data_IF_600506983695
#
_entry.id   IF_600506983695
#
_cell.length_a   1.000
_cell.length_b   1.000
_cell.length_c   1.000
_cell.angle_alpha   90.00
_cell.angle_beta   90.00
_cell.angle_gamma   90.00
#
_symmetry.space_group_name_H-M   'P 1'
#
loop_
_entity.id
_entity.type
_entity.pdbx_description
1 polymer ?
#
# COMPACT_ATOMS: atom_id res chain seq x y z
N UNK A 1 0.44 -5.90 -18.56
CA UNK A 1 1.89 -5.06 -18.04
C UNK A 1 3.17 -6.16 -17.98
N UNK A 2 4.29 -5.69 -18.13
CA UNK A 2 5.43 -6.65 -17.90
C UNK A 2 6.04 -6.06 -17.30
N UNK A 3 6.57 -6.54 -16.25
CA UNK A 3 7.71 -6.23 -15.21
C UNK A 3 9.16 -7.38 -15.39
N UNK A 4 9.22 -7.87 -16.02
CA UNK A 4 10.24 -8.99 -16.47
C UNK A 4 11.48 -7.87 -15.82
N UNK A 5 12.53 -8.65 -15.27
CA UNK A 5 13.74 -7.75 -14.56
C UNK A 5 13.63 -6.88 -13.16
N UNK A 6 11.88 -6.79 -13.19
CA UNK A 6 11.86 -5.66 -11.85
C UNK A 6 11.77 -6.04 -10.50
N UNK A 7 12.50 -5.17 -9.71
CA UNK A 7 12.01 -6.32 -8.63
C UNK A 7 11.20 -4.64 -7.60
N UNK A 8 10.38 -5.28 -7.00
CA UNK A 8 9.56 -4.89 -6.31
C UNK A 8 8.91 -5.08 -4.93
N UNK A 9 9.52 -3.80 -3.81
CA UNK A 9 9.05 -4.22 -2.63
C UNK A 9 8.10 -4.26 -2.35
N UNK A 10 7.07 -5.16 -1.11
CA UNK A 10 5.65 -4.63 -0.74
C UNK A 10 5.62 -4.55 0.48
N UNK A 11 5.43 -3.51 1.06
CA UNK A 11 5.28 -3.64 2.91
C UNK A 11 3.68 -4.60 3.31
N UNK A 12 3.77 -5.19 4.41
CA UNK A 12 2.75 -5.99 5.05
C UNK A 12 1.96 -6.81 3.50
N UNK A 13 2.95 -7.75 3.04
CA UNK A 13 2.20 -8.29 1.77
C UNK A 13 2.06 -9.93 2.33
N UNK A 14 1.95 -10.14 3.62
CA UNK A 14 1.39 -11.58 3.70
C UNK A 14 0.47 -11.72 4.06
N UNK A 15 -0.55 -10.80 3.58
CA UNK A 15 -1.81 -11.38 3.23
C UNK A 15 -3.16 -9.51 2.79
N UNK A 16 -4.17 -10.03 2.40
CA UNK A 16 -5.21 -8.84 1.93
C UNK A 16 -4.64 -8.52 0.50
N UNK A 17 -4.46 -6.50 0.91
CA UNK A 17 -4.40 -6.08 -0.46
C UNK A 17 -2.77 -5.92 -0.71
N UNK A 18 -2.25 -6.36 -0.10
CA UNK A 18 -0.57 -6.48 0.24
C UNK A 18 -0.44 -7.85 -0.60
N UNK A 19 -0.70 -9.01 -0.45
CA UNK A 19 -0.93 -10.15 -0.90
C UNK A 19 -1.06 -9.89 -2.08
N UNK A 20 -2.47 -9.38 -2.50
CA UNK A 20 -2.63 -9.56 -4.12
C UNK A 20 -2.16 -8.70 -5.00
N UNK A 21 -1.26 -7.42 -4.67
CA UNK A 21 -0.47 -7.00 -5.41
C UNK A 21 0.85 -7.73 -5.80
N UNK A 22 1.40 -8.40 -4.35
CA UNK A 22 2.59 -9.52 -4.27
C UNK A 22 2.59 -10.44 -5.45
N UNK A 23 1.40 -11.17 -5.40
CA UNK A 23 0.76 -11.86 -6.66
C UNK A 23 0.87 -11.67 -8.43
N UNK A 24 -0.22 -10.55 -8.11
CA UNK A 24 -0.10 -9.60 -9.33
C UNK A 24 1.03 -9.32 -9.87
N UNK A 25 2.06 -8.73 -8.90
CA UNK A 25 3.62 -8.43 -9.77
C UNK A 25 4.32 -9.91 -10.47
N UNK A 26 4.10 -10.86 -9.67
CA UNK A 26 4.83 -11.90 -9.48
C UNK A 26 4.49 -12.17 -10.99
N UNK A 27 2.88 -12.09 -11.35
CA UNK A 27 2.38 -13.04 -12.42
C UNK A 27 2.63 -11.80 -14.07
N UNK A 28 3.20 -11.21 -13.42
CA UNK A 28 3.51 -10.31 -14.93
C UNK A 28 5.51 -10.17 -14.85
N UNK A 29 6.15 -10.92 -14.40
CA UNK A 29 7.66 -11.67 -14.85
C UNK A 29 8.31 -10.40 -13.22
N UNK A 30 7.73 -10.15 -12.09
CA UNK A 30 8.61 -9.40 -11.29
C UNK A 30 9.31 -10.83 -10.37
N UNK A 31 9.99 -9.91 -9.70
CA UNK A 31 10.57 -10.39 -8.25
C UNK A 31 10.21 -9.57 -7.22
N UNK A 32 9.73 -10.57 -6.11
CA UNK A 32 8.89 -9.65 -5.35
C UNK A 32 9.57 -9.95 -3.64
N UNK A 33 9.87 -8.93 -3.10
CA UNK A 33 10.19 -8.76 -1.77
C UNK A 33 9.14 -8.69 -0.87
N UNK A 34 8.49 -9.94 -0.13
CA UNK A 34 7.47 -10.09 0.40
C UNK A 34 7.90 -9.55 1.90
N UNK A 35 7.05 -8.12 2.34
CA UNK A 35 7.42 -7.88 3.85
C UNK A 35 6.66 -8.06 4.60
N UNK A 36 7.11 -8.50 5.57
CA UNK A 36 6.29 -8.88 6.91
C UNK A 36 6.53 -8.62 7.94
N UNK A 37 5.78 -8.41 9.26
CA UNK A 37 5.80 -8.03 10.55
C UNK A 37 6.11 -9.49 11.50
N UNK A 38 4.67 -10.36 11.38
CA UNK A 38 4.63 -10.83 12.35
C UNK A 38 4.49 -12.77 12.01
N UNK A 39 3.51 -12.91 10.70
CA UNK A 39 3.07 -13.88 10.65
C UNK A 39 3.86 -14.42 9.02
N UNK A 40 5.13 -15.33 9.49
CA UNK A 40 6.13 -15.97 8.40
C UNK A 40 5.29 -16.71 7.95
N UNK A 41 4.22 -17.62 8.30
CA UNK A 41 3.97 -18.85 7.54
C UNK A 41 2.95 -18.45 5.99
N UNK A 42 2.08 -16.99 6.71
CA UNK A 42 1.52 -16.22 5.53
C UNK A 42 2.50 -15.79 4.36
N UNK A 43 3.65 -15.29 5.04
CA UNK A 43 4.47 -14.63 3.88
C UNK A 43 5.23 -15.55 3.03
N UNK A 44 5.55 -16.75 3.76
CA UNK A 44 6.16 -17.91 3.22
C UNK A 44 4.39 -18.36 2.05
N UNK A 45 3.57 -18.60 2.06
CA UNK A 45 3.06 -19.18 1.21
C UNK A 45 2.44 -17.85 0.33
N UNK A 46 2.88 -16.67 0.12
CA UNK A 46 2.56 -15.78 -0.57
C UNK A 46 3.53 -15.86 -1.68
N UNK A 47 4.59 -16.08 -0.93
CA UNK A 47 6.09 -16.12 -1.78
C UNK A 47 6.01 -17.84 -2.34
N UNK A 48 5.49 -18.88 -2.08
CA UNK A 48 4.87 -19.78 -2.90
C UNK A 48 4.23 -19.33 -3.81
N UNK A 49 3.27 -18.84 -3.54
CA UNK A 49 1.98 -18.51 -4.62
C UNK A 49 2.30 -17.70 -5.97
N UNK A 50 3.49 -16.43 -5.28
CA UNK A 50 4.63 -15.51 -6.77
C UNK A 50 5.06 -16.79 -7.50
N UNK A 51 5.55 -17.34 -6.77
CA UNK A 51 6.66 -18.26 -7.86
C UNK A 51 5.68 -19.02 -8.80
N UNK A 52 4.51 -19.98 -8.00
CA UNK A 52 4.07 -20.38 -8.91
C UNK A 52 3.41 -19.50 -10.01
N UNK A 53 2.60 -18.45 -9.53
CA UNK A 53 2.29 -17.52 -10.74
C UNK A 53 3.58 -17.07 -12.19
N UNK A 54 4.91 -17.51 -12.06
CA UNK A 54 5.56 -17.09 -12.87
C UNK A 54 6.82 -16.08 -12.74
N UNK A 55 6.76 -16.03 -11.03
CA UNK A 55 7.49 -14.78 -11.03
C UNK A 55 8.93 -15.05 -10.09
N UNK A 56 9.49 -14.38 -9.33
CA UNK A 56 10.20 -14.93 -8.30
C UNK A 56 9.96 -13.97 -6.51
N UNK A 57 10.18 -14.54 -5.83
CA UNK A 57 9.63 -13.96 -4.50
C UNK A 57 10.54 -14.47 -3.70
N UNK A 58 11.02 -13.47 -2.53
CA UNK A 58 11.18 -14.08 -1.23
C UNK A 58 10.63 -13.10 0.21
N UNK A 59 10.27 -13.29 0.88
CA UNK A 59 10.12 -13.17 2.54
C UNK A 59 11.09 -11.99 3.30
N UNK A 60 10.82 -11.29 3.69
CA UNK A 60 11.25 -10.55 4.51
C UNK A 60 11.01 -9.57 5.66
N UNK A 61 11.29 -10.38 7.16
CA UNK A 61 10.93 -9.88 8.34
C UNK A 61 11.17 -8.24 8.36
N UNK A 62 10.58 -7.16 8.90
CA UNK A 62 10.62 -6.37 9.10
C UNK A 62 9.63 -5.44 9.47
N UNK A 63 9.56 -4.64 11.09
CA UNK A 63 9.06 -3.47 11.25
C UNK A 63 8.95 -2.53 11.12
N UNK A 64 8.17 -1.73 9.63
CA UNK A 64 8.19 -0.28 8.99
C UNK A 64 8.26 0.45 9.76
N UNK A 65 7.86 -0.01 11.28
CA UNK A 65 8.11 1.69 11.80
C UNK A 65 9.39 1.88 12.60
N UNK A 66 10.01 1.09 12.44
CA UNK A 66 11.66 0.79 12.52
C UNK A 66 12.96 1.02 12.16
N UNK A 67 13.29 2.49 11.65
CA UNK A 67 14.31 2.60 10.59
C UNK A 67 15.40 1.86 10.67
N UNK A 68 15.80 1.20 11.49
CA UNK A 68 17.15 0.26 11.24
C UNK A 68 16.31 -1.00 10.79
N UNK A 69 15.38 -1.47 11.39
CA UNK A 69 14.78 -2.56 10.43
C UNK A 69 14.33 -2.56 8.94
N UNK A 70 13.81 -1.61 8.63
CA UNK A 70 14.03 -1.22 7.18
C UNK A 70 14.87 -0.95 6.55
N UNK A 71 16.09 -0.62 6.97
CA UNK A 71 17.54 -0.34 6.80
C UNK A 71 18.08 -1.57 5.92
N UNK A 72 18.12 -2.23 7.23
CA UNK A 72 18.23 -3.89 6.80
C UNK A 72 17.67 -4.68 5.92
N UNK A 73 15.98 -4.21 6.26
CA UNK A 73 15.41 -4.88 4.82
C UNK A 73 15.83 -4.75 3.83
N UNK A 74 15.93 -3.21 3.01
CA UNK A 74 16.46 -2.67 1.86
C UNK A 74 17.95 -3.10 1.59
N UNK A 75 18.67 -2.85 2.03
CA UNK A 75 20.00 -3.59 2.23
C UNK A 75 19.82 -4.92 1.73
N UNK A 76 19.42 -5.99 2.43
CA UNK A 76 19.10 -7.22 2.12
C UNK A 76 18.18 -7.58 0.48
N UNK A 77 17.76 -6.65 0.25
CA UNK A 77 16.73 -6.92 -1.09
C UNK A 77 17.81 -6.47 -2.04
N UNK A 78 18.61 -5.02 -1.73
CA UNK A 78 19.80 -4.89 -2.88
C UNK A 78 20.90 -5.89 -2.86
N UNK A 79 21.13 -6.66 -1.59
CA UNK A 79 21.67 -7.42 -2.00
C UNK A 79 21.97 -8.71 -2.73
N UNK A 80 20.40 -9.49 -2.12
CA UNK A 80 19.91 -10.58 -3.21
C UNK A 80 19.45 -10.51 -4.40
N UNK A 81 18.75 -8.72 -4.83
CA UNK A 81 18.85 -8.88 -6.02
C UNK A 81 19.51 -7.47 -6.90
N UNK A 82 20.27 -7.15 -6.36
CA UNK A 82 21.16 -5.49 -6.98
C UNK A 82 20.42 -4.77 -7.00
N UNK A 83 18.99 -4.79 -7.10
CA UNK A 83 18.27 -3.40 -7.14
C UNK A 83 16.83 -3.16 -6.71
N UNK A 84 15.88 -2.19 -6.64
CA UNK A 84 14.47 -2.24 -6.17
C UNK A 84 14.59 -1.03 -7.68
N UNK A 85 13.11 -1.43 -7.98
CA UNK A 85 12.81 -0.53 -9.07
C UNK A 85 11.02 0.16 -8.27
N UNK A 86 10.52 -0.63 -7.57
CA UNK A 86 8.78 -0.14 -7.43
C UNK A 86 8.78 -0.58 -6.16
N UNK A 87 8.28 0.53 -4.83
CA UNK A 87 8.11 -0.01 -4.01
C UNK A 87 6.53 0.64 -3.53
N UNK A 88 6.21 -0.13 -2.98
CA UNK A 88 4.64 -0.40 -2.31
C UNK A 88 4.30 0.06 -0.86
N UNK A 89 4.12 1.25 -0.39
CA UNK A 89 3.83 1.02 0.97
C UNK A 89 2.61 1.10 1.22
N UNK A 90 2.01 -0.17 1.89
CA UNK A 90 1.10 -0.78 2.04
C UNK A 90 0.85 -1.30 4.08
N UNK A 91 2.13 -1.47 4.45
CA UNK A 91 2.06 -1.97 5.36
C UNK A 91 0.91 -0.28 6.32
N UNK A 92 0.67 -0.23 7.05
CA UNK A 92 -0.64 -0.17 7.95
C UNK A 92 -0.33 -0.77 9.54
N UNK A 93 -0.75 0.29 10.39
CA UNK A 93 -1.05 -0.23 12.03
C UNK A 93 -2.40 -0.83 11.60
N UNK A 94 -2.47 -1.98 12.34
CA UNK A 94 -3.61 -3.12 12.74
C UNK A 94 -4.76 -2.04 13.15
N UNK A 95 -5.99 -2.17 12.59
CA UNK A 95 -7.01 -1.54 12.76
C UNK A 95 -8.25 -2.11 12.01
N UNK A 96 -9.48 -1.99 12.92
CA UNK A 96 -10.99 -2.44 12.48
C UNK A 96 -11.59 -1.80 12.15
N UNK A 97 -12.08 -1.85 11.20
CA UNK A 97 -13.20 -1.19 10.23
C UNK A 97 -14.61 -1.73 10.53
N UNK A 98 -15.15 -1.36 11.94
CA UNK A 98 -16.49 -1.57 12.47
C UNK A 98 -17.04 -0.50 12.56
N UNK A 99 -18.04 -0.07 11.99
CA UNK A 99 -19.15 1.64 11.90
C UNK A 99 -19.51 1.75 13.08
N UNK A 100 -19.99 0.61 14.17
CA UNK A 100 -20.69 0.77 15.09
C UNK A 100 -19.75 0.74 16.48
N UNK A 101 -18.65 0.11 16.49
CA UNK A 101 -17.43 0.15 17.62
C UNK A 101 -16.62 1.37 16.94
N UNK A 102 -16.81 2.40 16.11
CA UNK A 102 -15.91 3.30 16.17
C UNK A 102 -15.81 4.44 17.27
N UNK A 103 -14.31 4.80 17.24
CA UNK A 103 -14.00 5.66 18.55
C UNK A 103 -14.55 6.71 18.11
N UNK A 104 -15.53 7.53 18.51
CA UNK A 104 -16.49 9.75 18.74
C UNK A 104 -14.80 10.34 18.52
N UNK A 105 -15.44 11.35 18.21
CA UNK A 105 -14.06 12.75 18.46
C UNK A 105 -13.91 12.75 19.78
N UNK A 106 -14.65 13.19 20.44
CA UNK A 106 -14.68 13.31 21.88
C UNK A 106 -13.89 12.34 22.82
N UNK A 107 -14.23 10.78 22.32
CA UNK A 107 -12.99 9.48 23.29
C UNK A 107 -12.01 9.51 22.00
N UNK A 108 -11.62 10.11 21.06
CA UNK A 108 -10.32 9.79 20.56
C UNK A 108 -9.30 10.34 21.02
N UNK A 109 -8.05 9.42 21.59
CA UNK A 109 -7.21 10.12 22.83
C UNK A 109 -6.29 10.55 20.99
N UNK A 110 -5.08 11.59 21.11
CA UNK A 110 -4.51 12.13 20.52
C UNK A 110 -3.47 11.24 20.21
N UNK A 111 -3.27 10.51 21.10
CA UNK A 111 -2.34 8.98 21.16
C UNK A 111 -2.96 7.91 19.92
N UNK A 112 -4.06 8.15 19.90
CA UNK A 112 -4.18 7.09 18.91
C UNK A 112 -4.10 7.71 17.35
N UNK A 113 -4.24 8.96 17.11
CA UNK A 113 -3.73 9.66 16.10
C UNK A 113 -2.03 9.80 15.81
N UNK A 114 -1.65 9.91 16.76
CA UNK A 114 0.04 10.30 17.02
C UNK A 114 0.44 8.14 16.30
N UNK A 115 0.27 7.21 16.88
CA UNK A 115 -0.01 5.90 16.28
C UNK A 115 -0.56 5.60 15.37
N UNK A 116 -1.31 5.85 14.85
CA UNK A 116 -1.59 5.87 13.27
C UNK A 116 -1.00 6.63 11.92
N UNK A 117 -0.46 7.75 12.41
CA UNK A 117 0.78 8.55 11.94
C UNK A 117 1.86 7.88 11.85
N UNK A 118 2.74 7.31 12.64
CA UNK A 118 3.77 6.34 13.26
C UNK A 118 3.64 5.08 12.38
N UNK A 119 2.16 4.85 11.95
CA UNK A 119 2.21 3.40 11.33
C UNK A 119 2.05 3.55 9.95
N UNK A 120 1.48 4.46 9.21
CA UNK A 120 0.63 5.09 8.14
C UNK A 120 2.09 5.94 7.29
N UNK A 121 2.23 6.88 7.83
CA UNK A 121 3.15 7.71 7.35
C UNK A 121 4.88 7.65 7.66
N UNK A 122 4.55 7.49 8.97
CA UNK A 122 6.28 6.85 9.65
C UNK A 122 6.54 5.71 8.86
N UNK A 123 5.98 4.57 8.91
CA UNK A 123 6.57 3.56 7.70
C UNK A 123 6.54 4.07 6.52
N UNK A 124 6.08 4.64 5.93
CA UNK A 124 6.26 5.36 4.12
C UNK A 124 7.71 6.03 4.10
N UNK A 125 7.49 6.62 5.11
CA UNK A 125 8.96 7.42 5.70
C UNK A 125 10.48 6.57 5.51
N UNK A 126 10.05 5.98 6.64
CA UNK A 126 11.29 5.05 6.79
C UNK A 126 11.77 4.10 5.19
N UNK A 127 10.80 3.64 5.04
CA UNK A 127 11.13 2.95 3.73
C UNK A 127 11.42 3.75 2.40
N UNK A 128 10.69 4.89 1.74
CA UNK A 128 11.13 5.87 1.11
C UNK A 128 12.40 6.55 1.45
N UNK A 129 12.72 6.71 3.03
CA UNK A 129 14.28 6.84 3.02
C UNK A 129 15.42 6.13 2.66
N UNK A 130 15.34 4.73 3.17
CA UNK A 130 16.40 3.80 3.09
C UNK A 130 16.63 3.54 1.67
N UNK A 131 15.32 3.80 0.41
CA UNK A 131 15.40 3.48 -0.79
C UNK A 131 15.76 4.49 -1.49
N UNK A 132 15.87 5.90 -0.67
CA UNK A 132 16.05 7.01 -1.86
C UNK A 132 17.53 6.94 -2.49
N UNK A 133 18.99 6.68 -1.82
CA UNK A 133 20.02 6.66 -2.69
C UNK A 133 20.31 5.68 -3.36
N UNK A 134 19.65 4.61 -3.45
CA UNK A 134 19.39 3.67 -4.75
C UNK A 134 18.66 4.48 -5.88
N UNK A 135 17.68 4.51 -5.66
CA UNK A 135 17.01 5.19 -7.14
C UNK A 135 17.67 6.31 -7.43
N UNK A 136 18.05 7.37 -6.64
CA UNK A 136 18.77 8.69 -7.26
C UNK A 136 20.02 7.96 -7.96
N UNK A 137 20.91 6.99 -7.69
CA UNK A 137 21.50 6.59 -8.13
C UNK A 137 21.48 6.02 -9.44
N UNK A 138 20.23 5.81 -9.73
CA UNK A 138 19.44 5.24 -10.58
C UNK A 138 18.64 6.04 -11.88
N UNK A 139 18.75 7.20 -11.09
CA UNK A 139 17.51 8.01 -12.05
C UNK A 139 16.88 7.29 -12.33
N UNK A 140 15.92 6.93 -11.10
CA UNK A 140 14.74 6.20 -12.24
C UNK A 140 14.16 5.38 -11.06
N UNK A 141 12.58 5.57 -10.34
CA UNK A 141 12.07 4.57 -9.23
C UNK A 141 10.59 4.81 -9.43
N UNK A 142 10.07 4.11 -8.82
CA UNK A 142 8.39 4.26 -8.78
C UNK A 142 7.84 4.06 -7.11
N UNK A 143 7.23 5.03 -6.68
CA UNK A 143 6.66 4.82 -5.52
C UNK A 143 5.15 4.53 -5.55
N UNK A 144 4.34 3.63 -4.32
CA UNK A 144 3.13 3.71 -4.95
C UNK A 144 2.70 3.27 -3.45
N UNK A 145 1.57 4.48 -2.58
CA UNK A 145 1.08 4.37 -1.33
C UNK A 145 -0.11 4.27 -1.40
N UNK A 146 -0.46 3.37 -0.67
CA UNK A 146 -1.82 2.49 -0.06
C UNK A 146 -2.52 3.82 0.51
N UNK A 147 -3.46 4.37 0.22
CA UNK A 147 -4.03 5.33 1.01
C UNK A 147 -5.57 4.94 1.40
N UNK A 148 -6.75 6.06 1.21
CA UNK A 148 -8.03 5.00 1.15
C UNK A 148 -9.31 6.64 0.58
N UNK A 149 -9.75 6.12 -0.08
CA UNK A 149 -11.18 6.85 -0.47
C UNK A 149 -12.21 7.82 0.37
N UNK A 150 -11.69 7.51 1.89
CA UNK A 150 -12.36 8.28 3.27
C UNK A 150 -11.17 9.24 3.07
N UNK A 151 -10.42 10.02 2.46
CA UNK A 151 -9.42 11.17 2.77
C UNK A 151 -10.66 11.92 1.80
N UNK A 152 -11.05 11.59 0.41
CA UNK A 152 -11.99 12.57 -0.27
C UNK A 152 -13.35 12.68 0.81
N UNK A 153 -13.99 11.75 0.94
CA UNK A 153 -15.07 11.03 1.31
C UNK A 153 -15.44 10.27 2.60
N UNK A 154 -15.02 10.97 3.88
CA UNK A 154 -15.76 10.50 4.91
C UNK A 154 -16.85 9.75 5.53
N UNK A 155 -17.17 8.94 4.65
CA UNK A 155 -18.73 8.13 4.59
C UNK A 155 -19.11 7.57 6.19
N UNK A 156 -17.50 7.25 6.64
CA UNK A 156 -17.53 7.14 8.37
C UNK A 156 -16.39 7.72 8.73
N UNK A 157 -16.93 8.43 9.87
CA UNK A 157 -15.31 9.07 10.27
C UNK A 157 -14.72 8.38 11.00
N UNK A 158 -13.67 7.76 10.96
CA UNK A 158 -12.59 7.09 11.39
C UNK A 158 -11.40 7.90 11.72
N UNK A 159 -11.76 8.71 12.36
CA UNK A 159 -11.03 10.31 13.12
C UNK A 159 -9.54 10.02 13.03
N UNK A 160 -9.16 8.81 13.40
CA UNK A 160 -7.43 8.99 13.55
C UNK A 160 -6.80 8.16 12.45
N UNK A 161 -7.31 7.40 11.76
CA UNK A 161 -7.09 6.75 10.35
C UNK A 161 -7.29 7.70 9.24
N UNK A 162 -7.86 8.00 8.95
CA UNK A 162 -8.90 8.99 7.56
C UNK A 162 -7.45 10.32 7.97
N UNK A 163 -7.21 10.76 9.52
CA UNK A 163 -6.27 11.64 9.50
C UNK A 163 -4.79 11.49 8.68
N UNK A 164 -4.54 10.43 9.01
CA UNK A 164 -3.18 9.66 8.77
C UNK A 164 -3.08 9.49 7.59
N UNK A 165 -3.77 8.38 6.69
CA UNK A 165 -4.47 8.13 5.27
C UNK A 165 -4.29 9.77 4.48
N UNK A 166 -4.34 11.04 4.64
CA UNK A 166 -4.60 12.23 4.03
C UNK A 166 -3.75 12.93 4.67
N UNK A 167 -2.72 12.67 5.38
CA UNK A 167 -1.18 13.45 5.79
C UNK A 167 -0.32 12.44 4.48
N UNK A 168 -0.73 10.60 4.89
CA UNK A 168 -0.22 9.90 3.77
C UNK A 168 0.11 10.54 2.39
N UNK A 169 -1.39 11.32 1.49
CA UNK A 169 -1.29 11.85 0.43
C UNK A 169 -0.77 13.14 0.45
N UNK A 170 -0.54 14.39 1.62
CA UNK A 170 0.58 15.17 1.66
C UNK A 170 1.92 14.64 1.49
N UNK A 171 2.67 13.98 2.03
CA UNK A 171 3.75 13.66 2.11
C UNK A 171 4.08 12.59 1.09
N UNK A 172 3.41 12.53 -0.21
CA UNK A 172 3.38 11.63 -1.58
C UNK A 172 3.88 12.76 -2.93
N UNK A 173 2.44 13.74 -2.20
CA UNK A 173 3.01 15.24 -3.02
C UNK A 173 4.13 15.62 -2.78
N UNK A 174 4.70 15.81 -1.71
CA UNK A 174 5.78 16.69 -1.50
C UNK A 174 7.30 15.76 -2.10
N UNK A 175 6.79 14.70 -1.28
CA UNK A 175 8.38 13.41 -2.30
C UNK A 175 7.97 13.60 -4.11
N UNK A 176 6.63 13.55 -4.25
CA UNK A 176 6.73 13.74 -5.62
C UNK A 176 7.57 14.88 -6.51
N UNK A 177 6.74 16.37 -6.18
CA UNK A 177 7.84 17.48 -6.59
C UNK A 177 9.20 17.78 -6.81
N UNK A 178 9.50 16.66 -5.45
CA UNK A 178 11.15 17.07 -4.68
C UNK A 178 11.72 16.30 -5.62
N UNK A 179 10.83 14.51 -5.90
CA UNK A 179 12.21 14.03 -6.54
C UNK A 179 11.28 13.33 -8.06
N UNK A 180 10.65 14.28 -8.67
CA UNK A 180 10.50 14.13 -10.16
C UNK A 180 11.37 14.62 -10.89
N UNK A 181 12.71 15.86 -10.82
CA UNK A 181 13.78 16.00 -11.64
C UNK A 181 14.41 14.85 -11.03
N UNK A 182 14.20 13.86 -10.01
CA UNK A 182 15.20 12.56 -10.34
C UNK A 182 14.73 11.78 -11.13
N UNK A 183 13.99 11.51 -11.87
CA UNK A 183 13.09 10.60 -12.95
C UNK A 183 12.58 9.35 -11.74
N UNK A 184 12.50 10.00 -10.44
CA UNK A 184 11.38 9.17 -9.58
C UNK A 184 10.11 9.77 -9.41
N UNK A 185 8.92 8.64 -9.75
CA UNK A 185 7.35 9.15 -9.18
C UNK A 185 7.26 8.43 -8.18
N UNK A 186 6.11 8.98 -7.57
CA UNK A 186 5.16 8.93 -6.34
C UNK A 186 3.92 9.08 -6.58
N UNK A 187 3.19 7.88 -6.77
CA UNK A 187 1.52 8.22 -6.66
C UNK A 187 0.72 7.71 -5.48
N UNK A 188 -0.38 7.79 -5.36
CA UNK A 188 -1.36 6.92 -4.24
C UNK A 188 -2.23 6.02 -4.83
N UNK A 189 -2.54 5.03 -4.55
CA UNK A 189 -4.15 4.36 -4.38
C UNK A 189 -4.61 4.25 -3.60
N UNK A 190 -5.99 4.66 -4.10
CA UNK A 190 -7.65 5.28 -2.59
C UNK A 190 -8.22 3.93 -2.73
N UNK A 191 -8.45 2.91 -1.86
CA UNK A 191 -9.41 1.87 -2.23
C UNK A 191 -10.37 2.28 -1.07
N UNK A 192 -11.43 1.86 -2.14
CA UNK A 192 -12.78 1.81 -0.97
C UNK A 192 -12.69 0.74 -0.09
N UNK A 193 -13.80 0.32 0.72
CA UNK A 193 -13.99 -1.17 1.73
C UNK A 193 -13.47 -1.98 0.54
N UNK A 194 -12.37 -2.84 0.80
CA UNK A 194 -12.10 -3.85 0.38
C UNK A 194 -12.05 -5.21 1.52
N UNK A 195 -13.30 -5.90 0.61
CA UNK A 195 -13.44 -7.41 1.62
C UNK A 195 -13.16 -8.61 0.12
N UNK A 196 -12.90 -9.43 1.37
CA UNK A 196 -13.14 -10.16 2.51
C UNK A 196 -11.48 -9.09 3.03
N UNK A 197 -11.07 -8.68 3.82
CA UNK A 197 -9.68 -8.61 4.68
C UNK A 197 -9.38 -8.99 5.59
N UNK A 198 -8.43 -8.70 6.86
CA UNK A 198 -8.74 -8.83 8.28
C UNK A 198 -9.26 -7.69 8.94
N UNK A 199 -8.72 -6.42 8.07
CA UNK A 199 -8.91 -5.40 8.48
C UNK A 199 -10.78 -5.07 8.23
N UNK A 200 -11.29 -5.56 6.93
CA UNK A 200 -12.97 -5.26 7.19
C UNK A 200 -13.29 -6.75 7.74
N UNK A 201 -12.74 -7.79 8.58
CA UNK A 201 -13.33 -8.55 8.73
C UNK A 201 -14.62 -8.39 9.73
N UNK A 202 -14.93 -7.53 10.51
CA UNK A 202 -16.04 -7.10 11.51
C UNK A 202 -16.91 -6.27 10.75
N UNK A 203 -17.13 -5.85 9.43
CA UNK A 203 -17.85 -4.96 8.95
C UNK A 203 -18.98 -6.32 8.57
N UNK A 204 -20.17 -5.69 8.73
CA UNK A 204 -21.28 -6.15 9.38
C UNK A 204 -22.01 -6.32 7.71
N UNK A 205 -22.69 -6.93 7.62
CA UNK A 205 -23.72 -7.74 6.53
C UNK A 205 -24.02 -6.17 5.79
N UNK A 206 -25.10 -5.73 6.65
CA UNK A 206 -26.14 -4.56 6.57
C UNK A 206 -25.38 -3.42 5.88
N UNK A 207 -23.97 -3.01 6.45
CA UNK A 207 -23.28 -2.38 6.21
C UNK A 207 -22.77 -2.35 5.10
N UNK A 208 -22.16 -3.43 4.63
CA UNK A 208 -21.95 -4.16 3.15
C UNK A 208 -22.87 -3.87 2.10
N UNK A 209 -24.19 -3.95 2.53
CA UNK A 209 -25.49 -3.79 1.52
C UNK A 209 -25.45 -2.76 1.22
N UNK A 210 -25.37 -1.70 2.37
CA UNK A 210 -25.55 -0.02 2.24
C UNK A 210 -24.71 0.03 0.76
N UNK A 211 -23.12 -0.07 1.23
CA UNK A 211 -22.20 0.21 0.67
C UNK A 211 -22.62 0.15 -0.77
N UNK A 212 -23.16 -1.79 -0.90
CA UNK A 212 -22.73 -2.06 -2.77
C UNK A 212 -24.22 -0.87 -3.02
N UNK A 213 -24.85 -0.92 -2.71
CA UNK A 213 -26.23 0.09 -3.06
C UNK A 213 -26.16 1.61 -3.04
N UNK A 214 -24.78 1.92 -2.59
CA UNK A 214 -23.91 3.41 -3.18
C UNK A 214 -23.30 3.45 -4.26
N UNK A 215 -22.79 2.17 -4.27
CA UNK A 215 -21.93 2.23 -5.13
C UNK A 215 -22.17 1.73 -6.66
N UNK A 216 -21.81 2.79 -7.45
CA UNK A 216 -22.06 2.32 -9.00
C UNK A 216 -21.76 0.93 -9.42
N UNK A 217 -20.24 0.47 -9.60
CA UNK A 217 -20.47 -0.40 -9.73
C UNK A 217 -21.08 -2.26 -8.93
N UNK A 218 -22.27 -1.60 -7.94
CA UNK A 218 -23.37 -2.74 -7.05
C UNK A 218 -22.15 -3.83 -6.32
N UNK A 219 -20.82 -3.58 -6.08
CA UNK A 219 -19.85 -4.51 -5.40
C UNK A 219 -19.06 -3.93 -4.68
N UNK A 220 -18.66 -4.68 -3.43
CA UNK A 220 -17.51 -4.26 -2.68
C UNK A 220 -16.45 -4.58 -3.61
N UNK A 221 -15.17 -4.21 -3.55
CA UNK A 221 -14.18 -4.73 -4.12
C UNK A 221 -13.25 -5.31 -3.33
N UNK A 222 -12.54 -6.02 -4.17
CA UNK A 222 -11.45 -7.62 -3.02
C UNK A 222 -10.18 -7.12 -4.00
N UNK A 223 -9.38 -7.59 -2.59
CA UNK A 223 -8.00 -6.92 -2.90
C UNK A 223 -7.06 -7.27 -4.35
N UNK A 224 -7.58 -8.03 -5.26
CA UNK A 224 -7.27 -7.88 -6.75
C UNK A 224 -7.76 -6.90 -7.16
N UNK A 225 -8.20 -6.25 -7.42
CA UNK A 225 -9.25 -5.05 -7.71
C UNK A 225 -8.60 -4.04 -7.61
N UNK A 226 -7.30 -3.71 -6.14
CA UNK A 226 -6.67 -2.63 -6.09
C UNK A 226 -5.47 -2.96 -7.01
N UNK A 227 -4.71 -4.33 -6.84
CA UNK A 227 -3.52 -4.37 -7.22
C UNK A 227 -3.56 -3.84 -9.26
N UNK A 228 -4.00 -4.31 -9.67
CA UNK A 228 -4.16 -3.87 -10.84
C UNK A 228 -3.42 -2.07 -11.19
N UNK A 229 -4.69 -1.15 -11.04
CA UNK A 229 -4.15 -0.11 -10.86
C UNK A 229 -2.75 0.29 -10.04
N UNK A 230 -2.49 -0.10 -8.66
CA UNK A 230 -0.97 -0.16 -8.37
C UNK A 230 -0.12 -0.98 -9.25
N UNK A 231 0.11 -1.73 -9.96
CA UNK A 231 0.78 -2.06 -11.40
C UNK A 231 0.68 -0.95 -12.46
N UNK A 232 -0.64 -0.52 -12.41
CA UNK A 232 -0.51 0.82 -13.64
C UNK A 232 0.87 1.72 -13.43
N UNK A 233 0.19 2.45 -12.08
CA UNK A 233 1.28 3.35 -11.29
C UNK A 233 2.44 3.01 -11.29
N UNK A 234 3.00 1.91 -11.15
CA UNK A 234 4.54 1.62 -10.62
C UNK A 234 4.69 1.10 -12.63
N UNK A 235 4.14 1.30 -13.40
CA UNK A 235 4.91 0.83 -15.05
C UNK A 235 4.82 2.12 -16.00
N UNK A 236 5.65 1.63 -16.74
CA UNK A 236 6.05 3.01 -18.28
C UNK A 236 4.80 3.65 -18.34
N UNK A 237 3.62 2.61 -18.41
CA UNK A 237 2.05 3.09 -18.90
C UNK A 237 1.82 4.53 -17.55
N UNK A 238 2.60 4.27 -16.97
CA UNK A 238 1.73 6.26 -15.90
C UNK A 238 3.35 6.67 -15.79
N UNK A 239 4.45 6.48 -16.93
CA UNK A 239 5.56 7.51 -16.60
C UNK A 239 5.42 8.87 -16.73
N UNK A 240 3.97 9.37 -17.03
CA UNK A 240 4.44 11.21 -17.00
C UNK A 240 3.24 11.24 -15.88
N UNK A 241 2.82 10.61 -14.61
CA UNK A 241 2.13 10.89 -13.50
C UNK A 241 2.87 10.65 -12.21
N UNK A 242 2.85 11.82 -11.74
CA UNK A 242 3.57 11.50 -10.37
C UNK A 242 2.31 12.71 -9.32
N UNK A 243 2.36 12.52 -8.32
CA UNK A 243 1.85 13.68 -7.01
C UNK A 243 0.44 13.34 -7.32
N UNK A 244 -0.15 11.85 -8.33
CA UNK A 244 -1.58 12.01 -8.24
C UNK A 244 -2.19 10.85 -6.91
N UNK A 245 -3.43 10.86 -7.13
CA UNK A 245 -4.33 9.78 -5.98
C UNK A 245 -5.31 8.92 -6.98
N UNK A 246 -5.61 7.90 -6.84
CA UNK A 246 -6.24 7.22 -7.87
C UNK A 246 -7.31 6.50 -6.94
N UNK A 247 -8.52 7.22 -7.24
CA UNK A 247 -9.41 6.19 -6.76
C UNK A 247 -10.21 4.70 -7.22
N UNK A 248 -10.19 3.66 -6.09
CA UNK A 248 -10.56 2.33 -6.80
C UNK A 248 -11.33 1.82 -5.58
N UNK A 249 -12.77 2.39 -5.92
CA UNK A 249 -13.68 2.35 -5.15
C UNK A 249 -15.23 1.76 -5.43
N UNK A 250 -15.35 1.60 -7.00
CA UNK A 250 -16.56 1.74 -7.95
C UNK A 250 -17.27 3.07 -8.35
N UNK A 251 -16.29 3.35 -8.08
CA UNK A 251 -17.34 5.06 -8.40
C UNK A 251 -18.01 5.30 -6.94
N UNK A 252 -17.29 5.45 -5.79
CA UNK A 252 -18.24 5.62 -5.27
C UNK A 252 -17.74 7.14 -4.94
N UNK A 253 -16.42 7.77 -5.19
CA UNK A 253 -15.60 8.98 -5.43
C UNK A 253 -15.62 9.06 -6.30
N UNK A 254 -16.45 10.44 -7.31
CA UNK A 254 -15.82 10.82 -8.32
C UNK A 254 -15.40 12.35 -8.41
N UNK A 255 -14.34 12.54 -8.96
CA UNK A 255 -13.61 13.69 -8.91
C UNK A 255 -13.54 14.05 -10.21
#
# INVERSE_FOLDING_TARGET
>A
MKFDAKVVLVTGASRGIGAAIARAFASEGATVVVNHLRNEDAAAAVVADCKAAGGDAWAVKADVGSAVAVQAMVEQALDEAGRIDVVVNNAFRPYSFDPQRRTLFDETAWQDYQAQFDGAVGGAYNVCRAVLPHFRQRARGSIVNIVSNLVERPVIPYHDYTTAKSALVGFSRNLAAELGPLGIRVNCVAPGLVYPTQASGATREEFRESLIAATPLRRIARPEDVAGPVLFLASEWSRFMTGQVLFVDGGLVMN
#
